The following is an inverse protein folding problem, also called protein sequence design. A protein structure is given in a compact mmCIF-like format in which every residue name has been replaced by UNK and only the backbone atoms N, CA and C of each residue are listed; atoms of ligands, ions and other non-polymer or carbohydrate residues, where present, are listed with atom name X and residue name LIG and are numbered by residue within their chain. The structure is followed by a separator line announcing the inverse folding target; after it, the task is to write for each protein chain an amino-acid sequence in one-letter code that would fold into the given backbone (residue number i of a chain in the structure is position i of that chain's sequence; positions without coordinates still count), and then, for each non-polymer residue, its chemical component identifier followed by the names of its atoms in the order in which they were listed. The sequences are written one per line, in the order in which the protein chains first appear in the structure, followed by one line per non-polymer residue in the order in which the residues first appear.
data_IF_069948579364
#
_entry.id   IF_069948579364
#
_cell.length_a   1.000
_cell.length_b   1.000
_cell.length_c   1.000
_cell.angle_alpha   90.00
_cell.angle_beta   90.00
_cell.angle_gamma   90.00
#
_symmetry.space_group_name_H-M   'P 1'
#
loop_
_entity.id
_entity.type
_entity.pdbx_description
1 polymer ?
#
# COMPACT_ATOMS: atom_id res chain seq x y z
N UNK A 1 -32.68 16.91 -1.74
CA UNK A 1 -31.14 16.20 -2.13
C UNK A 1 -30.11 17.55 -3.11
N UNK A 2 -29.63 17.99 -2.02
CA UNK A 2 -28.65 19.03 -2.28
C UNK A 2 -27.14 18.72 -2.49
N UNK A 3 -26.80 18.20 -3.24
CA UNK A 3 -25.12 17.74 -3.32
C UNK A 3 -24.25 18.85 -3.36
N UNK A 4 -23.57 19.49 -2.28
CA UNK A 4 -22.70 19.90 -2.03
C UNK A 4 -21.78 19.94 -3.52
N UNK A 5 -21.75 21.15 -4.49
CA UNK A 5 -20.99 21.22 -5.28
C UNK A 5 -19.42 21.37 -5.25
N UNK A 6 -18.77 20.16 -5.20
CA UNK A 6 -17.12 20.73 -5.40
C UNK A 6 -16.34 20.24 -6.20
N UNK A 7 -15.89 21.59 -6.83
CA UNK A 7 -14.44 21.69 -8.10
C UNK A 7 -13.26 21.13 -7.38
N UNK A 8 -12.61 20.61 -8.37
CA UNK A 8 -10.99 20.12 -8.50
C UNK A 8 -10.37 21.42 -8.90
N UNK A 9 -9.61 22.13 -8.46
CA UNK A 9 -8.45 22.61 -9.60
C UNK A 9 -7.10 22.26 -9.25
N UNK A 10 -6.29 21.95 -9.90
CA UNK A 10 -4.96 21.30 -9.86
C UNK A 10 -4.02 22.37 -9.34
N UNK A 11 -3.07 22.34 -8.55
CA UNK A 11 -2.03 22.93 -8.37
C UNK A 11 -0.94 23.77 -9.37
N UNK A 12 -0.17 25.17 -9.73
CA UNK A 12 0.45 25.60 -11.00
C UNK A 12 1.56 24.75 -10.84
N UNK A 13 2.35 24.00 -9.80
CA UNK A 13 3.39 23.51 -9.59
C UNK A 13 3.12 21.53 -9.66
N UNK A 14 2.09 21.29 -9.92
CA UNK A 14 1.96 19.79 -9.34
C UNK A 14 2.31 19.26 -10.63
N UNK A 15 3.48 18.07 -9.52
CA UNK A 15 4.18 16.78 -10.29
C UNK A 15 3.31 15.43 -10.02
N UNK A 16 3.59 14.88 -11.22
CA UNK A 16 3.29 13.34 -11.49
C UNK A 16 3.75 12.35 -9.74
N UNK A 17 2.77 11.56 -9.33
CA UNK A 17 3.40 11.06 -8.32
C UNK A 17 4.10 9.95 -8.84
N UNK A 18 5.33 9.60 -7.75
CA UNK A 18 6.31 8.36 -8.18
C UNK A 18 6.36 7.56 -7.05
N UNK A 19 6.47 6.55 -7.41
CA UNK A 19 6.64 5.29 -6.20
C UNK A 19 7.90 4.70 -6.50
N UNK A 20 8.51 4.63 -5.49
CA UNK A 20 9.96 3.46 -5.45
C UNK A 20 9.76 2.30 -4.86
N UNK A 21 9.83 0.90 -5.27
CA UNK A 21 9.65 -0.06 -4.25
C UNK A 21 10.42 -0.54 -4.06
N UNK A 22 10.75 -1.31 -3.16
CA UNK A 22 11.80 -2.92 -2.80
C UNK A 22 11.50 -3.83 -2.48
N UNK A 23 11.67 -4.95 -2.91
CA UNK A 23 10.99 -5.79 -2.22
C UNK A 23 11.85 -6.95 -2.16
N UNK A 24 12.17 -7.95 -0.82
CA UNK A 24 13.00 -8.83 -0.49
C UNK A 24 12.17 -10.34 -0.24
N UNK A 25 12.61 -11.12 -1.20
CA UNK A 25 11.66 -12.66 -0.29
C UNK A 25 12.90 -13.64 -0.30
N UNK A 26 12.67 -14.93 0.66
CA UNK A 26 13.49 -15.82 1.40
C UNK A 26 11.95 -17.03 1.17
N UNK A 27 12.29 -18.17 -0.19
CA UNK A 27 11.85 -19.46 0.34
C UNK A 27 12.58 -20.69 0.95
N UNK A 28 11.79 -21.05 2.09
CA UNK A 28 12.94 -21.91 2.79
C UNK A 28 11.70 -23.39 2.83
N UNK A 29 12.87 -24.57 2.33
CA UNK A 29 12.45 -25.48 2.48
C UNK A 29 13.22 -27.04 3.18
N UNK A 30 12.62 -27.17 4.18
CA UNK A 30 13.50 -27.99 4.57
C UNK A 30 12.57 -29.58 5.24
N UNK A 31 13.02 -30.71 5.70
CA UNK A 31 12.59 -31.73 5.71
C UNK A 31 12.90 -32.28 7.33
N UNK A 32 11.63 -32.23 7.96
CA UNK A 32 11.78 -32.74 9.32
C UNK A 32 11.23 -34.61 9.31
N UNK A 33 12.48 -35.12 8.53
CA UNK A 33 12.07 -37.18 8.49
C UNK A 33 10.79 -36.95 7.35
N UNK A 34 9.65 -37.29 7.77
CA UNK A 34 8.92 -37.51 6.65
C UNK A 34 7.99 -36.30 6.36
N UNK A 35 7.89 -35.60 7.78
CA UNK A 35 7.43 -34.14 7.38
C UNK A 35 7.99 -33.17 6.29
N UNK A 36 7.15 -32.26 5.40
CA UNK A 36 7.64 -31.50 4.35
C UNK A 36 7.33 -30.48 4.97
N UNK A 37 8.46 -29.21 5.09
CA UNK A 37 8.08 -27.87 5.96
C UNK A 37 8.73 -26.70 4.96
N UNK A 38 7.73 -25.68 4.62
CA UNK A 38 7.93 -24.44 3.77
C UNK A 38 7.69 -23.49 4.72
N UNK A 39 8.60 -22.07 4.74
CA UNK A 39 9.10 -20.85 5.10
C UNK A 39 8.82 -20.21 4.24
N UNK A 40 7.80 -18.97 4.15
CA UNK A 40 8.18 -17.87 2.95
C UNK A 40 8.42 -16.59 3.76
N UNK A 41 9.13 -15.88 3.81
CA UNK A 41 9.21 -14.50 4.19
C UNK A 41 9.53 -13.46 2.93
N UNK A 42 8.54 -12.39 3.02
CA UNK A 42 8.72 -11.61 2.25
C UNK A 42 8.60 -10.09 2.98
N UNK A 43 9.89 -9.40 2.35
CA UNK A 43 10.07 -7.36 2.96
C UNK A 43 9.60 -6.80 1.81
N UNK A 44 8.80 -6.15 2.14
CA UNK A 44 8.52 -4.59 0.92
C UNK A 44 8.61 -3.09 1.98
N UNK A 45 9.29 -2.19 0.49
CA UNK A 45 9.34 -1.60 1.11
C UNK A 45 9.19 -0.64 -0.32
N UNK A 46 8.19 0.48 0.07
CA UNK A 46 7.94 1.67 -0.74
C UNK A 46 7.95 3.07 -0.29
N UNK A 47 8.27 3.64 -1.32
CA UNK A 47 8.54 5.41 -1.06
C UNK A 47 7.60 5.85 -1.85
N UNK A 48 6.78 6.61 -1.35
CA UNK A 48 5.76 7.26 -2.41
C UNK A 48 6.37 9.46 -2.59
N UNK A 49 6.57 9.47 -3.20
CA UNK A 49 7.03 10.84 -3.76
C UNK A 49 6.01 11.60 -4.45
N UNK A 50 5.68 13.20 -4.14
CA UNK A 50 4.91 13.99 -4.63
C UNK A 50 3.50 13.23 -4.31
N UNK A 51 2.87 12.74 -3.34
CA UNK A 51 1.41 12.04 -3.09
C UNK A 51 0.43 13.09 -3.20
N UNK A 52 -0.23 13.10 -3.89
CA UNK A 52 -1.64 14.01 -4.44
C UNK A 52 -2.43 13.69 -2.84
N UNK A 53 -2.66 15.12 -2.72
CA UNK A 53 -3.72 15.50 -1.22
C UNK A 53 -4.51 16.67 -1.62
N UNK A 54 -5.42 16.96 -1.24
CA UNK A 54 -6.32 17.49 -1.25
C UNK A 54 -6.60 19.03 -0.36
N UNK A 55 -6.54 19.82 -0.71
CA UNK A 55 -6.70 20.72 0.54
C UNK A 55 -7.91 21.88 -0.01
N UNK A 56 -8.68 22.56 0.66
CA UNK A 56 -9.66 23.70 0.42
C UNK A 56 -8.86 24.78 0.23
N UNK A 57 -9.43 25.49 -0.72
CA UNK A 57 -9.13 26.97 -1.15
C UNK A 57 -9.76 27.91 -0.39
N UNK A 58 -9.70 29.00 -0.14
CA UNK A 58 -10.27 29.84 1.21
C UNK A 58 -11.36 30.71 0.30
N UNK A 59 -11.13 30.97 -0.96
CA UNK A 59 -12.18 31.10 -1.82
C UNK A 59 -13.09 30.87 -2.85
N UNK A 60 -14.53 30.54 -2.01
CA UNK A 60 -15.32 29.82 -3.18
C UNK A 60 -15.53 30.18 -4.51
N UNK A 61 -16.19 28.92 -5.31
CA UNK A 61 -16.12 29.57 -6.61
C UNK A 61 -17.23 30.81 -6.95
N UNK A 62 -17.18 31.18 -8.01
CA UNK A 62 -18.65 32.41 -8.72
C UNK A 62 -19.87 31.97 -8.19
N UNK A 63 -20.22 30.83 -8.77
CA UNK A 63 -21.22 30.25 -8.43
C UNK A 63 -21.17 29.27 -7.13
N UNK A 64 -20.59 29.63 -5.71
CA UNK A 64 -20.73 29.62 -4.13
C UNK A 64 -20.68 28.03 -4.37
N UNK A 65 -19.69 27.37 -5.10
CA UNK A 65 -19.26 25.66 -4.76
C UNK A 65 -18.00 25.57 -4.63
N UNK A 66 -17.63 24.95 -3.47
CA UNK A 66 -16.04 24.80 -2.61
C UNK A 66 -15.06 24.30 -3.56
N UNK A 67 -14.03 24.94 -3.84
CA UNK A 67 -13.07 24.72 -4.47
C UNK A 67 -12.03 23.87 -3.40
N UNK A 68 -11.94 22.29 -4.18
CA UNK A 68 -10.62 22.15 -3.31
C UNK A 68 -9.19 21.58 -4.68
N UNK A 69 -8.60 22.11 -3.86
CA UNK A 69 -6.94 22.42 -4.53
C UNK A 69 -6.59 20.86 -4.54
N UNK A 70 -6.04 20.21 -5.52
CA UNK A 70 -5.05 19.06 -5.76
C UNK A 70 -3.72 19.36 -5.55
N UNK A 71 -2.74 19.59 -4.90
CA UNK A 71 -1.64 19.30 -4.54
C UNK A 71 -0.59 18.17 -4.48
N UNK A 72 0.56 18.40 -4.20
CA UNK A 72 1.63 17.39 -3.93
C UNK A 72 1.49 17.49 -2.71
N UNK A 73 1.48 16.60 -1.70
CA UNK A 73 1.59 16.67 -0.63
C UNK A 73 2.86 15.98 0.03
N UNK A 74 3.06 15.54 1.62
CA UNK A 74 4.38 15.16 2.27
C UNK A 74 4.45 13.67 1.53
N UNK A 75 5.69 13.23 1.12
CA UNK A 75 5.76 12.17 0.66
C UNK A 75 5.47 11.10 1.87
N UNK A 76 4.98 9.54 1.04
CA UNK A 76 4.76 8.64 2.21
C UNK A 76 5.83 7.41 2.13
N UNK A 77 5.69 6.37 3.20
CA UNK A 77 6.88 5.35 3.02
C UNK A 77 5.79 4.22 3.78
N UNK A 78 5.76 3.45 3.25
CA UNK A 78 4.47 1.99 3.08
C UNK A 78 6.01 0.64 3.10
N UNK A 79 6.26 0.14 4.22
CA UNK A 79 6.54 -1.10 4.96
C UNK A 79 5.83 -2.04 4.90
N UNK A 80 6.32 -3.49 5.20
CA UNK A 80 5.53 -4.62 5.79
C UNK A 80 6.55 -5.66 5.69
N UNK A 81 6.20 -6.71 6.10
CA UNK A 81 6.54 -8.22 6.24
C UNK A 81 5.54 -9.09 6.33
N UNK A 82 5.58 -10.04 5.47
CA UNK A 82 5.16 -11.18 4.79
C UNK A 82 5.43 -12.64 5.61
N UNK A 83 5.08 -13.17 6.56
CA UNK A 83 5.65 -14.61 6.40
C UNK A 83 4.75 -15.47 6.64
N UNK A 84 4.91 -16.81 5.99
CA UNK A 84 4.11 -17.85 5.90
C UNK A 84 4.57 -19.04 5.85
N UNK A 85 4.02 -20.17 6.90
CA UNK A 85 4.63 -21.24 7.13
C UNK A 85 3.81 -22.38 6.71
N UNK A 86 3.97 -23.76 6.10
CA UNK A 86 3.04 -24.91 5.92
C UNK A 86 4.17 -26.47 6.36
N UNK A 87 3.55 -27.10 7.00
CA UNK A 87 3.93 -28.10 7.11
C UNK A 87 2.91 -29.40 6.60
N UNK A 88 3.46 -30.37 5.86
CA UNK A 88 2.78 -31.32 5.34
C UNK A 88 3.37 -32.37 6.17
N UNK A 89 2.65 -33.01 6.93
CA UNK A 89 2.90 -34.29 7.95
C UNK A 89 2.44 -35.92 7.37
N UNK A 90 1.10 -36.11 6.90
CA UNK A 90 0.89 -37.05 5.47
C UNK A 90 0.37 -36.53 4.52
N UNK A 91 0.09 -37.38 3.16
CA UNK A 91 -0.74 -37.50 2.15
C UNK A 91 -2.08 -36.65 2.25
N UNK A 92 -2.46 -36.86 3.82
CA UNK A 92 -3.91 -36.25 4.25
C UNK A 92 -4.25 -35.34 5.27
N UNK A 93 -3.02 -34.66 5.51
CA UNK A 93 -2.67 -33.39 6.66
C UNK A 93 -1.33 -32.92 6.28
N UNK A 94 -1.95 -31.56 6.23
CA UNK A 94 -1.30 -30.41 6.16
C UNK A 94 -1.95 -29.34 7.05
N UNK A 95 -0.57 -28.21 7.43
CA UNK A 95 -1.16 -26.87 7.92
C UNK A 95 -0.05 -25.68 7.03
N UNK A 96 -0.79 -24.73 7.07
CA UNK A 96 -0.64 -23.69 6.77
C UNK A 96 -0.79 -22.62 8.02
N UNK A 97 0.17 -21.30 7.87
CA UNK A 97 -0.70 -20.37 8.94
C UNK A 97 0.27 -19.04 8.14
N UNK A 98 -0.01 -18.13 8.21
CA UNK A 98 0.42 -16.46 7.60
C UNK A 98 0.38 -15.59 8.87
N UNK A 99 0.83 -14.64 8.63
CA UNK A 99 1.07 -13.20 9.06
C UNK A 99 0.93 -12.54 8.46
N UNK A 100 0.87 -11.24 8.22
CA UNK A 100 1.36 -9.84 7.26
C UNK A 100 1.04 -8.61 8.71
N UNK A 101 2.11 -7.70 8.50
CA UNK A 101 2.87 -6.57 9.72
C UNK A 101 2.89 -5.17 8.82
#
# INVERSE_FOLDING_TARGET
MGGERVRIRLADDLREERSHSLSLSADLYHRFGKVQTNLLVEGFYTTLDHVFALRPLPDPDTDGSTIKERYNGSGARVMGINIEGKAAFTRWFDLQAGITL
#
